data_IF_943478306741
#
_entry.id   IF_943478306741
#
_cell.length_a   1.000
_cell.length_b   1.000
_cell.length_c   1.000
_cell.angle_alpha   90.00
_cell.angle_beta   90.00
_cell.angle_gamma   90.00
#
_symmetry.space_group_name_H-M   'P 1'
#
loop_
_entity.id
_entity.type
_entity.pdbx_description
1 polymer ?
#
# COMPACT_ATOMS: atom_id res chain seq x y z
N UNK A 1 22.03 -44.36 -32.71
CA UNK A 1 23.66 -43.62 -31.98
C UNK A 1 23.69 -42.23 -32.25
N UNK A 2 23.40 -41.31 -31.62
CA UNK A 2 23.28 -39.76 -31.55
C UNK A 2 24.51 -39.23 -33.29
N UNK A 3 24.21 -39.19 -33.96
CA UNK A 3 25.05 -38.28 -35.24
C UNK A 3 25.95 -36.82 -34.35
N UNK A 4 27.48 -37.31 -34.98
CA UNK A 4 28.46 -36.65 -34.65
C UNK A 4 28.14 -35.04 -34.54
N UNK A 5 26.97 -34.58 -35.41
CA UNK A 5 26.87 -33.02 -35.30
C UNK A 5 25.80 -32.67 -34.63
N UNK A 6 25.12 -33.37 -33.76
CA UNK A 6 24.04 -34.03 -32.37
C UNK A 6 25.20 -33.40 -31.35
N UNK A 7 26.31 -34.37 -31.07
CA UNK A 7 27.06 -34.51 -30.14
C UNK A 7 28.09 -32.81 -29.92
N UNK A 8 28.47 -32.29 -31.49
CA UNK A 8 29.68 -31.33 -31.46
C UNK A 8 28.15 -29.88 -31.07
N UNK A 9 27.29 -30.49 -31.15
CA UNK A 9 26.26 -29.26 -30.76
C UNK A 9 25.64 -29.30 -29.76
N UNK A 10 25.39 -30.08 -29.01
CA UNK A 10 25.16 -30.27 -27.39
C UNK A 10 27.06 -30.29 -26.72
N UNK A 11 27.90 -30.24 -27.18
CA UNK A 11 29.18 -30.12 -26.62
C UNK A 11 29.85 -28.18 -26.32
N UNK A 12 29.02 -27.74 -27.58
CA UNK A 12 29.30 -26.80 -27.61
C UNK A 12 28.23 -25.10 -26.63
N UNK A 13 26.80 -26.18 -27.28
CA UNK A 13 25.49 -25.71 -25.64
C UNK A 13 26.27 -25.35 -24.65
N UNK A 14 26.77 -26.85 -23.96
CA UNK A 14 27.02 -26.78 -22.34
C UNK A 14 28.67 -26.20 -21.98
N UNK A 15 29.41 -25.68 -23.30
CA UNK A 15 30.49 -24.94 -23.19
C UNK A 15 30.31 -23.38 -22.99
N UNK A 16 28.78 -23.10 -23.97
CA UNK A 16 28.52 -22.24 -24.29
C UNK A 16 27.71 -21.30 -22.75
N UNK A 17 26.90 -22.59 -22.43
CA UNK A 17 25.78 -22.52 -21.13
C UNK A 17 26.88 -22.45 -19.91
N UNK A 18 27.87 -23.07 -19.63
CA UNK A 18 29.03 -23.16 -19.02
C UNK A 18 29.52 -22.08 -18.33
N UNK A 19 30.05 -21.51 -19.91
CA UNK A 19 31.06 -19.62 -19.56
C UNK A 19 30.06 -19.09 -18.83
N UNK A 20 28.64 -18.99 -19.65
CA UNK A 20 27.74 -17.74 -19.49
C UNK A 20 27.42 -18.02 -17.68
N UNK A 21 27.10 -19.14 -17.32
CA UNK A 21 26.73 -19.33 -16.31
C UNK A 21 28.18 -19.34 -14.63
N UNK A 22 29.27 -18.93 -15.43
CA UNK A 22 30.17 -18.69 -14.88
C UNK A 22 30.81 -16.98 -14.57
N UNK A 23 30.56 -16.39 -15.43
CA UNK A 23 30.23 -15.09 -15.92
C UNK A 23 29.05 -14.36 -15.28
N UNK A 24 27.89 -15.16 -14.98
CA UNK A 24 26.60 -14.52 -15.01
C UNK A 24 27.30 -14.45 -12.93
N UNK A 25 27.51 -15.94 -12.43
CA UNK A 25 27.68 -16.06 -10.78
C UNK A 25 28.42 -14.71 -9.98
N UNK A 26 29.37 -13.88 -10.44
CA UNK A 26 29.81 -12.82 -10.02
C UNK A 26 28.96 -11.77 -10.48
N UNK A 27 28.46 -11.54 -11.27
CA UNK A 27 27.57 -10.19 -11.82
C UNK A 27 25.58 -10.92 -11.09
N UNK A 28 25.02 -11.83 -10.93
CA UNK A 28 23.85 -11.70 -10.84
C UNK A 28 22.94 -10.93 -9.67
N UNK A 29 24.21 -10.67 -8.31
CA UNK A 29 23.45 -10.08 -7.96
C UNK A 29 23.25 -7.58 -8.10
N UNK A 30 24.21 -7.88 -8.80
CA UNK A 30 24.46 -6.74 -9.45
C UNK A 30 23.32 -6.50 -11.06
N UNK A 31 23.02 -7.60 -11.56
CA UNK A 31 22.10 -7.30 -12.85
C UNK A 31 20.82 -7.46 -11.81
N UNK A 32 20.52 -8.34 -11.09
CA UNK A 32 19.04 -7.90 -10.47
C UNK A 32 19.39 -6.80 -9.55
N UNK A 33 19.90 -6.59 -8.83
CA UNK A 33 19.68 -5.14 -8.55
C UNK A 33 19.41 -3.84 -9.29
N UNK A 34 20.39 -3.85 -10.91
CA UNK A 34 20.09 -3.39 -11.71
C UNK A 34 18.43 -3.38 -12.50
N UNK A 35 18.19 -4.48 -12.45
CA UNK A 35 16.75 -4.54 -12.99
C UNK A 35 15.96 -4.24 -12.00
N UNK A 36 15.90 -4.18 -11.01
CA UNK A 36 15.20 -3.58 -10.16
C UNK A 36 15.05 -1.98 -10.25
N UNK A 37 16.24 -1.21 -9.68
CA UNK A 37 16.30 -0.07 -9.96
C UNK A 37 15.85 0.86 -11.32
N UNK A 38 16.05 -0.32 -12.21
CA UNK A 38 15.32 0.31 -13.55
C UNK A 38 13.83 0.21 -13.55
N UNK A 39 13.48 -1.04 -12.94
CA UNK A 39 11.72 -0.96 -12.55
C UNK A 39 11.05 0.26 -11.62
N UNK A 40 11.95 0.76 -10.79
CA UNK A 40 11.58 1.31 -9.88
C UNK A 40 11.45 3.00 -10.45
N UNK A 41 12.85 3.48 -11.04
CA UNK A 41 13.38 4.10 -12.06
C UNK A 41 11.77 4.43 -13.04
N UNK A 42 11.41 3.44 -13.60
CA UNK A 42 10.80 3.50 -14.52
C UNK A 42 9.21 4.00 -14.05
N UNK A 43 8.57 3.54 -12.90
CA UNK A 43 7.69 3.51 -12.22
C UNK A 43 8.00 5.41 -11.89
N UNK A 44 8.50 5.68 -11.45
CA UNK A 44 8.88 7.12 -10.53
C UNK A 44 8.57 7.83 -12.19
N UNK A 45 9.09 7.44 -13.57
CA UNK A 45 8.85 8.19 -14.26
C UNK A 45 8.06 7.99 -14.94
N UNK A 46 6.93 7.32 -15.06
CA UNK A 46 5.23 7.13 -15.31
C UNK A 46 4.51 7.75 -14.54
N UNK A 47 5.09 7.73 -13.35
CA UNK A 47 4.33 8.70 -12.36
C UNK A 47 4.32 10.06 -12.30
N UNK A 48 5.63 10.82 -12.84
CA UNK A 48 6.04 12.18 -12.81
C UNK A 48 5.52 12.03 -14.42
N UNK A 49 5.58 11.64 -15.47
CA UNK A 49 4.81 11.85 -16.99
C UNK A 49 3.10 11.72 -17.23
N UNK A 50 2.65 10.69 -16.52
CA UNK A 50 1.60 10.12 -16.64
C UNK A 50 0.70 9.90 -15.22
N UNK A 51 1.28 11.14 -14.35
CA UNK A 51 -0.20 10.71 -13.18
C UNK A 51 -1.59 10.38 -13.34
N UNK A 52 -2.05 9.82 -12.58
CA UNK A 52 -3.37 9.20 -12.82
C UNK A 52 -4.29 10.58 -12.17
N UNK A 53 -5.19 10.88 -12.37
CA UNK A 53 -6.03 11.78 -11.55
C UNK A 53 -7.48 11.16 -10.69
N UNK A 54 -7.73 11.28 -9.75
CA UNK A 54 -8.83 10.68 -8.98
C UNK A 54 -9.75 12.09 -8.16
N UNK A 55 -11.17 11.26 -7.94
CA UNK A 55 -11.68 12.36 -7.36
C UNK A 55 -11.26 12.88 -5.85
N UNK A 56 -10.19 11.64 -5.13
CA UNK A 56 -9.94 12.17 -4.18
C UNK A 56 -8.99 13.44 -3.73
N UNK A 57 -8.31 13.75 -4.84
CA UNK A 57 -7.66 14.90 -5.03
C UNK A 57 -8.43 16.29 -4.80
N UNK A 58 -9.64 16.19 -4.90
CA UNK A 58 -10.37 17.46 -4.33
C UNK A 58 -10.51 17.57 -2.92
N UNK A 59 -10.93 16.46 -2.40
CA UNK A 59 -11.28 16.28 -0.93
C UNK A 59 -9.93 16.46 -0.42
N UNK A 60 -8.71 15.95 -0.89
CA UNK A 60 -7.26 16.18 0.07
C UNK A 60 -6.94 17.41 -0.28
N UNK A 61 -7.10 18.12 -1.39
CA UNK A 61 -6.80 19.73 -1.66
C UNK A 61 -7.88 20.80 -0.51
N UNK A 62 -8.76 20.29 -0.75
CA UNK A 62 -9.67 20.80 0.48
C UNK A 62 -9.13 21.35 1.66
N UNK A 63 -9.24 19.60 2.40
CA UNK A 63 -8.33 19.44 3.51
C UNK A 63 -7.03 20.21 3.77
N UNK A 64 -6.17 20.26 2.78
CA UNK A 64 -4.81 21.01 2.81
C UNK A 64 -5.38 22.51 3.23
N UNK A 65 -6.32 23.22 2.26
CA UNK A 65 -6.58 24.38 2.79
C UNK A 65 -6.99 25.12 3.93
N UNK A 66 -7.68 24.08 4.35
CA UNK A 66 -8.75 24.05 5.59
C UNK A 66 -8.12 24.95 6.53
N UNK A 67 -7.30 24.82 7.21
CA UNK A 67 -7.13 26.06 8.44
C UNK A 67 -6.67 27.63 7.46
N UNK A 68 -6.58 28.03 6.51
CA UNK A 68 -6.24 29.04 5.80
C UNK A 68 -7.67 29.89 5.39
N UNK A 69 -8.44 28.80 4.59
CA UNK A 69 -9.96 28.99 4.17
C UNK A 69 -10.99 28.34 5.33
N UNK A 70 -11.70 29.54 6.00
CA UNK A 70 -12.85 29.10 6.91
C UNK A 70 -14.28 28.93 6.43
N UNK A 71 -14.02 29.88 4.98
CA UNK A 71 -15.40 29.74 4.17
C UNK A 71 -15.76 28.60 3.37
N UNK A 72 -16.83 27.87 3.47
CA UNK A 72 -16.71 26.25 3.09
C UNK A 72 -16.88 26.41 1.81
N UNK A 73 -17.34 27.68 0.80
CA UNK A 73 -18.00 28.10 -0.54
C UNK A 73 -16.61 28.24 -0.84
N UNK A 74 -15.61 29.49 -0.42
CA UNK A 74 -14.54 29.80 -1.13
C UNK A 74 -13.37 28.47 -1.13
N UNK A 75 -13.66 27.85 0.25
CA UNK A 75 -12.53 26.15 0.43
C UNK A 75 -13.11 25.72 -1.10
N UNK A 76 -14.12 25.19 -1.24
CA UNK A 76 -14.64 24.43 -2.31
C UNK A 76 -13.91 25.50 -3.37
N UNK A 77 -14.37 26.80 -4.24
CA UNK A 77 -13.86 27.35 -5.29
C UNK A 77 -12.35 26.73 -5.24
N UNK A 78 -11.40 27.28 -4.22
CA UNK A 78 -10.39 27.17 -4.55
C UNK A 78 -9.91 25.61 -5.00
N UNK A 79 -10.71 24.95 -4.34
CA UNK A 79 -10.44 23.55 -4.44
C UNK A 79 -10.23 22.63 -5.75
N UNK A 80 -11.24 23.19 -6.36
CA UNK A 80 -11.79 22.70 -7.72
C UNK A 80 -10.98 23.91 -8.80
N UNK A 81 -10.48 24.90 -8.30
CA UNK A 81 -9.93 25.64 -8.98
C UNK A 81 -8.52 25.37 -9.19
N UNK A 82 -7.27 24.44 -7.93
CA UNK A 82 -6.23 24.11 -8.59
C UNK A 82 -6.50 22.50 -8.91
N UNK A 83 -7.42 21.62 -8.99
CA UNK A 83 -7.60 20.48 -9.34
C UNK A 83 -7.80 21.11 -10.94
N UNK A 84 -8.51 21.77 -11.44
CA UNK A 84 -8.51 22.45 -12.98
C UNK A 84 -7.00 22.60 -13.87
N UNK A 85 -6.49 23.71 -12.67
CA UNK A 85 -5.20 23.45 -13.12
C UNK A 85 -4.39 22.92 -13.34
N UNK A 86 -4.45 21.88 -12.99
CA UNK A 86 -3.43 20.40 -12.75
C UNK A 86 -3.83 19.06 -13.60
N UNK A 87 -4.90 18.79 -14.46
CA UNK A 87 -5.37 18.08 -15.24
C UNK A 87 -5.81 18.81 -16.47
N UNK A 88 -6.36 17.64 -17.34
CA UNK A 88 -6.68 18.27 -18.73
C UNK A 88 -8.05 18.63 -18.85
N UNK A 89 -8.96 19.28 -19.77
CA UNK A 89 -10.35 19.53 -19.93
C UNK A 89 -10.93 18.54 -19.55
N UNK A 90 -10.43 17.38 -20.51
CA UNK A 90 -11.51 15.68 -20.42
C UNK A 90 -11.35 14.80 -19.20
N UNK A 91 -10.13 15.69 -18.43
CA UNK A 91 -10.15 14.69 -17.13
C UNK A 91 -10.88 15.34 -16.14
N UNK A 92 -10.67 16.95 -16.27
CA UNK A 92 -11.71 17.56 -15.21
C UNK A 92 -13.27 17.19 -15.15
N UNK A 93 -13.57 17.37 -16.45
CA UNK A 93 -14.88 16.82 -17.52
C UNK A 93 -15.38 15.50 -16.26
N UNK A 94 -14.61 14.63 -16.27
CA UNK A 94 -14.99 13.28 -16.17
C UNK A 94 -15.08 13.12 -14.65
N UNK A 95 -14.45 14.28 -13.60
CA UNK A 95 -13.85 14.14 -12.04
C UNK A 95 -14.85 14.95 -11.88
N UNK A 96 -16.18 15.63 -12.67
CA UNK A 96 -16.71 16.60 -12.30
C UNK A 96 -18.63 16.73 -12.57
N UNK A 97 -18.31 15.56 -13.64
CA UNK A 97 -19.37 15.33 -14.51
C UNK A 97 -19.75 13.77 -15.01
N UNK A 98 -19.57 13.11 -14.70
CA UNK A 98 -19.45 11.90 -14.91
C UNK A 98 -20.58 10.81 -14.10
N UNK A 99 -21.19 11.48 -13.06
CA UNK A 99 -22.13 10.50 -12.02
C UNK A 99 -22.75 11.73 -11.34
N UNK A 100 -23.68 11.22 -10.99
CA UNK A 100 -24.82 12.53 -9.95
C UNK A 100 -24.14 12.54 -8.98
N UNK A 101 -23.37 12.26 -8.11
CA UNK A 101 -22.58 12.37 -7.30
C UNK A 101 -21.05 13.42 -7.56
N UNK A 102 -20.77 12.69 -8.21
CA UNK A 102 -19.29 14.15 -8.77
C UNK A 102 -20.06 15.25 -9.20
N UNK A 103 -21.22 15.43 -10.11
CA UNK A 103 -22.24 16.89 -10.40
C UNK A 103 -22.23 17.21 -9.28
N UNK A 104 -23.47 17.11 -8.29
CA UNK A 104 -23.91 17.21 -6.21
C UNK A 104 -22.58 17.69 -5.89
N UNK A 105 -21.17 17.42 -5.85
CA UNK A 105 -20.09 17.20 -5.41
C UNK A 105 -19.35 18.76 -5.92
N UNK A 106 -19.95 18.67 -7.49
CA UNK A 106 -18.71 20.01 -8.01
C UNK A 106 -19.80 21.40 -8.04
N UNK A 107 -20.90 21.07 -7.74
CA UNK A 107 -21.77 22.30 -7.75
C UNK A 107 -22.31 22.90 -5.89
N UNK A 108 -22.69 22.27 -5.28
CA UNK A 108 -22.81 22.52 -3.80
C UNK A 108 -21.50 22.52 -3.05
N UNK A 109 -21.16 23.30 -2.64
CA UNK A 109 -20.14 23.63 -1.81
C UNK A 109 -20.46 22.50 -0.25
N UNK A 110 -21.60 22.59 0.00
CA UNK A 110 -22.19 22.10 1.20
C UNK A 110 -22.10 20.84 1.09
N UNK A 111 -22.77 20.19 0.61
CA UNK A 111 -22.82 18.76 -0.03
C UNK A 111 -21.05 18.25 0.04
N UNK A 112 -20.04 18.85 -0.47
CA UNK A 112 -18.51 18.66 -0.87
C UNK A 112 -18.10 18.78 0.66
N UNK A 113 -18.53 19.81 1.71
CA UNK A 113 -17.97 19.81 3.43
C UNK A 113 -18.38 18.18 3.71
N UNK A 114 -19.40 18.13 3.82
CA UNK A 114 -19.81 16.70 4.35
C UNK A 114 -19.17 15.28 3.89
N UNK A 115 -17.94 15.49 3.00
CA UNK A 115 -16.98 14.21 2.69
C UNK A 115 -15.68 14.73 3.00
N UNK A 116 -15.16 15.73 3.78
CA UNK A 116 -14.34 16.24 4.19
C UNK A 116 -13.93 15.54 5.41
N UNK A 117 -14.50 14.70 6.50
CA UNK A 117 -14.81 13.98 7.64
C UNK A 117 -14.12 12.98 7.24
N UNK A 118 -13.96 12.10 6.18
CA UNK A 118 -13.28 11.17 5.49
C UNK A 118 -11.79 11.17 5.15
N UNK A 119 -11.38 12.33 4.87
CA UNK A 119 -9.92 12.88 4.46
C UNK A 119 -9.01 13.57 5.52
N UNK A 120 -9.65 14.18 6.88
CA UNK A 120 -9.26 14.91 7.89
C UNK A 120 -8.52 13.65 8.52
N UNK A 121 -8.57 12.75 8.95
CA UNK A 121 -8.52 11.98 9.81
C UNK A 121 -6.95 11.49 9.32
N UNK A 122 -6.56 11.48 7.86
CA UNK A 122 -5.09 10.92 7.47
C UNK A 122 -4.00 12.32 7.84
N UNK A 123 -4.05 12.49 9.11
CA UNK A 123 -3.09 13.73 9.53
C UNK A 123 -1.66 13.56 9.07
N UNK A 124 -0.86 12.38 8.80
CA UNK A 124 0.15 12.33 8.25
C UNK A 124 -0.18 13.06 7.30
N UNK A 125 -0.70 12.29 6.44
CA UNK A 125 -0.86 12.62 4.87
C UNK A 125 -0.89 14.08 4.27
N UNK A 126 -1.97 14.44 4.99
CA UNK A 126 -2.00 16.50 4.59
C UNK A 126 -1.48 16.82 5.07
N UNK A 127 -1.08 16.78 6.90
CA UNK A 127 0.33 17.67 7.13
C UNK A 127 1.51 17.32 5.85
N UNK A 128 2.15 16.45 5.40
CA UNK A 128 2.75 16.30 4.75
C UNK A 128 2.65 17.41 3.50
N UNK A 129 1.40 16.87 3.03
CA UNK A 129 1.11 17.54 2.08
C UNK A 129 0.95 19.45 2.03
N UNK A 130 0.63 19.89 3.22
CA UNK A 130 0.47 20.93 3.53
C UNK A 130 1.95 21.26 3.97
N UNK A 131 3.11 21.34 4.29
CA UNK A 131 4.39 21.34 4.43
C UNK A 131 4.88 21.66 3.14
N UNK A 132 4.61 20.69 2.35
CA UNK A 132 5.37 20.75 0.73
C UNK A 132 4.40 21.79 -0.24
N UNK A 133 3.21 22.58 0.26
CA UNK A 133 2.25 23.36 -0.48
C UNK A 133 2.46 24.62 0.15
N UNK A 134 3.78 24.84 1.12
CA UNK A 134 4.48 26.20 1.10
C UNK A 134 5.59 26.77 0.17
N UNK A 135 5.80 24.92 -0.78
CA UNK A 135 6.60 25.58 -1.60
C UNK A 135 6.42 25.32 -3.23
N UNK A 136 4.98 24.80 -3.25
CA UNK A 136 4.64 24.49 -4.73
C UNK A 136 3.15 24.17 -4.60
N UNK A 137 2.34 24.08 -5.41
CA UNK A 137 0.62 23.66 -5.45
C UNK A 137 0.26 22.54 -4.67
N UNK A 138 -0.58 22.30 -3.70
CA UNK A 138 -1.14 21.50 -3.28
C UNK A 138 -1.31 20.27 -4.33
N UNK A 139 -2.23 20.13 -5.18
CA UNK A 139 -2.25 19.01 -6.00
C UNK A 139 -0.69 18.27 -6.33
N UNK A 140 0.19 19.13 -6.66
CA UNK A 140 1.73 18.45 -7.40
C UNK A 140 2.30 18.26 -6.21
N UNK A 141 1.92 18.83 -4.79
CA UNK A 141 2.34 18.11 -3.42
C UNK A 141 1.87 17.10 -3.09
N UNK A 142 0.71 16.40 -3.48
CA UNK A 142 -0.09 15.76 -3.33
C UNK A 142 0.68 14.13 -4.12
N UNK A 143 0.81 14.60 -5.42
CA UNK A 143 1.29 14.12 -6.42
C UNK A 143 3.34 13.55 -5.95
N UNK A 144 3.79 14.49 -5.44
CA UNK A 144 5.39 14.29 -4.80
C UNK A 144 5.18 13.43 -4.10
N UNK A 145 4.18 13.87 -2.37
CA UNK A 145 4.25 12.11 -1.97
C UNK A 145 4.11 11.03 -2.52
N UNK A 146 3.56 10.80 -3.46
CA UNK A 146 2.86 9.53 -4.12
C UNK A 146 4.59 9.02 -5.00
N UNK A 147 5.15 10.17 -5.84
CA UNK A 147 6.22 10.08 -5.89
C UNK A 147 7.31 9.39 -5.19
N UNK A 148 7.56 10.22 -4.00
CA UNK A 148 8.64 10.20 -2.94
C UNK A 148 8.35 8.48 -2.44
N UNK A 149 7.13 8.53 -2.06
CA UNK A 149 6.47 7.18 -1.73
C UNK A 149 7.56 5.65 -2.31
N UNK A 150 6.60 5.82 -3.98
CA UNK A 150 7.47 5.02 -4.74
C UNK A 150 8.83 5.34 -4.64
N UNK A 151 9.36 6.08 -4.57
CA UNK A 151 11.46 5.38 -4.87
C UNK A 151 11.44 5.13 -3.82
N UNK A 152 11.18 5.53 -2.11
CA UNK A 152 11.44 4.96 -0.93
C UNK A 152 11.43 3.73 -0.73
N UNK A 153 9.84 2.87 -0.85
CA UNK A 153 10.11 1.82 -0.65
C UNK A 153 10.98 0.90 -1.68
N UNK A 154 10.90 1.38 -2.74
CA UNK A 154 12.28 0.78 -3.76
C UNK A 154 13.19 0.80 -2.95
N UNK A 155 14.15 1.42 -2.56
CA UNK A 155 15.23 1.82 -1.66
C UNK A 155 15.15 1.25 -0.69
N UNK A 156 14.04 1.00 0.39
CA UNK A 156 14.31 0.34 1.73
C UNK A 156 14.21 -1.34 0.75
N UNK A 157 13.29 -1.79 -0.21
CA UNK A 157 13.41 -3.37 -0.39
C UNK A 157 15.14 -3.64 -1.27
N UNK A 158 15.64 -2.61 -1.89
CA UNK A 158 16.61 -2.70 -2.07
C UNK A 158 18.07 -3.03 -1.34
N UNK A 159 17.38 -1.75 -0.06
CA UNK A 159 18.95 -2.72 1.50
C UNK A 159 18.25 -3.40 1.80
N UNK A 160 16.99 -3.95 1.93
CA UNK A 160 16.20 -5.01 2.43
C UNK A 160 17.38 -6.12 1.82
N UNK A 161 17.11 -6.36 0.37
CA UNK A 161 17.82 -7.47 -0.15
C UNK A 161 19.29 -7.50 -0.60
N UNK A 162 20.08 -6.26 -0.18
CA UNK A 162 21.18 -6.13 0.20
C UNK A 162 21.78 -6.63 1.09
N UNK A 163 20.90 -6.20 1.83
CA UNK A 163 20.91 -6.83 3.79
C UNK A 163 21.59 -8.33 4.05
N UNK A 164 20.38 -8.70 3.29
CA UNK A 164 20.39 -10.79 2.77
C UNK A 164 20.91 -11.05 2.02
N UNK A 165 21.88 -10.54 1.48
CA UNK A 165 22.69 -11.19 0.75
C UNK A 165 21.72 -12.02 -0.99
N UNK A 166 20.80 -11.36 -0.90
CA UNK A 166 19.32 -11.46 -2.16
C UNK A 166 19.46 -10.78 -3.40
N UNK A 167 20.31 -9.66 -3.60
CA UNK A 167 19.89 -8.74 -4.52
C UNK A 167 19.78 -9.57 -6.03
N UNK A 168 20.03 -10.91 -6.66
CA UNK A 168 20.16 -11.32 -7.24
C UNK A 168 18.57 -11.69 -7.74
N UNK A 169 17.74 -11.67 -7.12
CA UNK A 169 16.07 -11.73 -7.09
C UNK A 169 15.36 -10.41 -7.01
N UNK A 170 16.21 -9.46 -7.47
CA UNK A 170 15.63 -8.19 -8.00
C UNK A 170 14.37 -8.62 -9.19
N UNK A 171 14.59 -9.54 -9.62
CA UNK A 171 13.14 -9.98 -11.18
C UNK A 171 12.12 -10.04 -10.49
N UNK A 172 12.68 -11.16 -8.90
CA UNK A 172 10.74 -11.65 -8.81
C UNK A 172 10.74 -10.62 -7.59
N UNK A 173 11.37 -9.62 -6.89
CA UNK A 173 10.97 -8.39 -6.45
C UNK A 173 9.72 -7.42 -6.99
N UNK A 174 10.68 -7.46 -8.43
CA UNK A 174 9.97 -6.51 -9.36
C UNK A 174 8.89 -7.27 -9.77
N UNK A 175 8.36 -8.16 -9.65
CA UNK A 175 7.30 -9.20 -9.89
C UNK A 175 6.21 -9.33 -9.01
N UNK A 176 6.43 -9.36 -7.81
CA UNK A 176 5.95 -8.84 -6.50
C UNK A 176 5.38 -7.72 -6.56
N UNK A 177 6.05 -6.98 -6.90
CA UNK A 177 5.95 -5.12 -6.76
C UNK A 177 4.89 -5.00 -7.83
N UNK A 178 4.79 -5.67 -8.82
CA UNK A 178 3.48 -5.50 -10.33
C UNK A 178 2.44 -6.00 -9.90
N UNK A 179 2.89 -7.58 -9.57
CA UNK A 179 1.73 -8.43 -9.00
C UNK A 179 0.86 -7.90 -7.81
N UNK A 180 1.42 -7.03 -7.14
CA UNK A 180 0.79 -6.36 -5.74
C UNK A 180 0.01 -5.06 -6.11
N UNK A 181 -0.08 -4.42 -7.63
CA UNK A 181 -0.50 -3.16 -8.10
C UNK A 181 0.35 -2.18 -7.88
N UNK A 182 1.94 -2.27 -7.37
CA UNK A 182 2.20 -0.77 -7.21
C UNK A 182 2.46 0.02 -7.91
N UNK A 183 2.50 0.20 -9.39
CA UNK A 183 2.33 1.41 -10.47
C UNK A 183 0.99 1.68 -10.69
N UNK A 184 0.15 1.24 -9.92
CA UNK A 184 -1.21 1.44 -9.91
C UNK A 184 -1.42 2.64 -8.47
N UNK A 185 -0.80 1.73 -7.81
CA UNK A 185 -0.90 2.83 -6.51
C UNK A 185 0.05 3.51 -6.17
N UNK A 186 0.97 3.74 -7.03
CA UNK A 186 2.01 5.47 -7.54
C UNK A 186 1.48 5.79 -7.86
N UNK A 187 0.82 5.89 -9.10
CA UNK A 187 -0.18 6.26 -10.13
C UNK A 187 -1.26 7.46 -9.43
N UNK A 188 -1.59 6.89 -8.54
CA UNK A 188 -2.91 7.51 -7.56
C UNK A 188 -2.83 8.78 -6.37
N UNK A 189 -3.63 9.56 -6.22
CA UNK A 189 -3.21 10.61 -5.46
C UNK A 189 -4.04 9.99 -4.02
N UNK A 190 -3.36 9.24 -3.75
CA UNK A 190 -4.30 8.48 -2.15
C UNK A 190 -2.84 8.32 -0.90
N UNK A 191 -3.71 8.13 0.04
CA UNK A 191 -2.24 7.95 0.83
C UNK A 191 -1.50 6.88 0.89
N UNK A 192 -2.07 5.97 -0.05
CA UNK A 192 -2.17 4.06 0.19
C UNK A 192 -0.48 3.61 0.22
N UNK A 193 0.66 4.46 -0.67
CA UNK A 193 1.85 3.99 -1.04
C UNK A 193 2.61 5.11 0.21
N UNK A 194 1.81 6.07 0.35
CA UNK A 194 2.84 6.75 1.25
C UNK A 194 2.67 5.47 2.86
N UNK A 195 1.48 5.12 3.29
CA UNK A 195 1.49 4.13 4.17
C UNK A 195 2.14 3.05 4.06
N UNK A 196 2.10 2.22 2.48
CA UNK A 196 2.81 1.40 2.37
C UNK A 196 4.54 1.68 2.99
N UNK A 197 5.17 2.45 2.55
CA UNK A 197 6.77 3.06 2.70
C UNK A 197 7.11 2.74 4.48
N UNK A 198 5.82 3.44 5.28
CA UNK A 198 6.08 3.06 6.29
C UNK A 198 5.70 1.76 7.08
N UNK A 199 4.92 0.81 6.12
CA UNK A 199 5.04 -0.43 6.83
C UNK A 199 5.81 -1.26 6.38
N UNK A 200 6.64 -1.14 5.25
CA UNK A 200 7.49 -1.92 5.23
C UNK A 200 8.78 -1.89 5.85
N UNK A 201 8.96 -0.57 6.19
CA UNK A 201 10.04 0.28 6.97
C UNK A 201 9.56 -0.34 8.33
N UNK A 202 8.66 -0.36 8.84
CA UNK A 202 8.72 -1.24 10.20
C UNK A 202 9.22 -2.70 10.21
N UNK A 203 8.68 -3.55 9.06
CA UNK A 203 8.82 -4.56 8.69
C UNK A 203 10.42 -5.01 8.74
N UNK A 204 10.79 -4.37 7.85
CA UNK A 204 12.44 -4.39 7.96
C UNK A 204 13.10 -3.89 9.03
N UNK A 205 13.01 -3.13 9.82
CA UNK A 205 13.41 -2.59 11.01
C UNK A 205 13.36 -3.73 12.30
N UNK A 206 11.97 -4.02 12.58
CA UNK A 206 11.47 -4.94 13.00
C UNK A 206 12.44 -6.53 12.88
N UNK A 207 12.68 -6.77 11.56
CA UNK A 207 13.32 -7.73 11.24
C UNK A 207 15.01 -7.54 12.08
N UNK A 208 15.42 -6.36 11.77
CA UNK A 208 16.65 -5.94 12.27
C UNK A 208 16.59 -5.72 13.81
N UNK A 209 15.74 -5.87 14.85
CA UNK A 209 15.49 -6.05 16.07
C UNK A 209 15.92 -4.41 16.38
N UNK A 210 15.23 -2.92 15.52
CA UNK A 210 15.33 -1.92 15.72
C UNK A 210 13.40 -1.96 16.39
N UNK A 211 13.69 -2.22 17.52
CA UNK A 211 11.87 -1.99 17.99
C UNK A 211 11.14 -1.11 17.86
N UNK A 212 11.83 -0.12 18.62
CA UNK A 212 11.25 1.48 18.51
C UNK A 212 11.35 2.25 17.60
N UNK A 213 12.58 2.00 16.46
CA UNK A 213 12.08 2.72 15.34
C UNK A 213 11.05 2.16 14.26
N UNK A 214 11.24 0.49 14.83
CA UNK A 214 9.78 0.17 14.04
C UNK A 214 8.32 0.55 14.71
N UNK A 215 8.00 0.48 15.80
CA UNK A 215 6.84 1.28 16.66
C UNK A 215 6.92 2.47 16.01
N UNK A 216 7.87 3.49 15.85
CA UNK A 216 7.51 4.99 15.37
C UNK A 216 6.90 4.78 14.04
N UNK A 217 7.64 3.95 12.95
CA UNK A 217 7.48 4.12 11.98
C UNK A 217 5.85 3.20 11.64
N UNK A 218 4.87 1.92 12.51
CA UNK A 218 4.25 2.07 12.48
C UNK A 218 2.72 2.95 13.23
N UNK A 219 3.27 3.49 13.70
CA UNK A 219 2.68 4.70 14.67
C UNK A 219 2.35 6.24 13.02
N UNK A 220 3.43 6.14 12.42
CA UNK A 220 3.17 6.83 11.04
C UNK A 220 2.63 6.29 10.07
N UNK A 221 2.25 4.81 9.79
CA UNK A 221 1.61 4.30 8.80
C UNK A 221 0.28 4.30 9.64
N UNK A 222 -0.30 4.28 10.32
CA UNK A 222 -1.48 4.82 11.14
C UNK A 222 -2.25 5.98 10.99
N UNK A 223 -0.94 7.27 11.21
CA UNK A 223 -1.11 8.46 11.42
C UNK A 223 -1.90 8.79 9.28
N UNK A 224 -0.96 8.11 8.64
CA UNK A 224 -1.37 8.27 6.88
C UNK A 224 -2.28 7.78 6.95
N UNK A 225 -2.62 6.24 7.76
CA UNK A 225 -3.98 5.41 7.26
C UNK A 225 -4.72 5.33 8.54
N UNK A 226 -5.58 5.04 9.10
CA UNK A 226 -6.00 4.86 10.90
C UNK A 226 -6.28 3.46 10.35
N UNK A 227 -6.99 2.57 9.52
CA UNK A 227 -7.23 1.44 8.92
C UNK A 227 -6.17 0.55 9.25
N UNK A 228 -5.05 1.05 9.31
CA UNK A 228 -3.79 0.34 9.75
C UNK A 228 -3.92 0.00 11.26
N UNK A 229 -4.49 0.00 11.92
CA UNK A 229 -4.83 0.42 13.37
C UNK A 229 -5.51 -1.30 13.45
N UNK A 230 -6.11 -2.04 12.39
CA UNK A 230 -6.21 -3.41 12.39
C UNK A 230 -4.91 -4.05 12.21
N UNK A 231 -4.34 -3.94 11.62
CA UNK A 231 -2.86 -4.39 11.53
C UNK A 231 -1.97 -4.49 12.53
N UNK A 232 -1.93 -3.08 13.25
CA UNK A 232 -0.99 -3.35 14.79
C UNK A 232 -1.58 -3.65 15.55
N UNK A 233 -2.61 -4.14 16.33
CA UNK A 233 -3.74 -4.82 16.82
C UNK A 233 -3.54 -6.00 16.87
N UNK A 234 -3.75 -6.67 15.40
CA UNK A 234 -3.22 -8.04 15.28
C UNK A 234 -1.91 -8.15 15.73
N UNK A 235 -0.71 -7.36 15.03
CA UNK A 235 0.33 -7.61 14.77
C UNK A 235 1.29 -7.35 16.77
N UNK A 236 0.18 -6.69 17.51
CA UNK A 236 0.42 -6.43 18.64
C UNK A 236 0.26 -7.96 19.68
N UNK A 237 -0.85 -8.50 19.37
CA UNK A 237 -1.07 -9.96 19.31
C UNK A 237 -0.26 -11.27 19.73
N UNK A 238 0.30 -10.83 18.20
CA UNK A 238 1.53 -11.90 17.91
C UNK A 238 2.57 -11.36 18.33
N UNK A 239 2.68 -10.40 18.88
CA UNK A 239 4.69 -10.13 19.04
C UNK A 239 3.98 -10.09 20.89
N UNK A 240 2.81 -10.15 21.86
CA UNK A 240 2.46 -10.21 23.12
C UNK A 240 2.49 -11.61 23.35
N UNK A 241 2.09 -12.39 22.60
CA UNK A 241 1.79 -13.98 22.51
C UNK A 241 3.74 -14.72 22.43
N UNK A 242 4.04 -14.49 21.47
CA UNK A 242 5.53 -15.17 20.76
C UNK A 242 6.42 -14.35 21.63
N UNK A 243 6.74 -12.94 22.04
CA UNK A 243 7.45 -12.46 22.73
C UNK A 243 8.53 -11.27 21.97
N UNK A 244 8.93 -11.97 20.44
CA UNK A 244 9.77 -10.60 20.16
C UNK A 244 8.89 -9.15 19.89
N UNK A 245 9.68 -7.95 20.17
CA UNK A 245 9.52 -6.62 20.49
C UNK A 245 8.03 -6.62 21.39
N UNK A 246 7.54 -7.19 21.90
CA UNK A 246 6.20 -7.28 22.79
C UNK A 246 6.12 -5.68 23.18
N UNK A 247 6.81 -5.16 24.11
CA UNK A 247 6.93 -3.24 24.76
C UNK A 247 6.21 -2.73 23.63
N UNK A 248 7.24 -2.46 22.77
CA UNK A 248 7.47 -1.71 21.52
C UNK A 248 6.21 -1.67 20.98
N UNK A 249 5.58 -3.13 20.60
CA UNK A 249 4.65 -3.10 19.20
C UNK A 249 3.35 -3.28 20.49
N UNK A 250 3.01 -3.49 22.01
CA UNK A 250 2.28 -3.48 22.74
C UNK A 250 2.23 -1.13 22.76
N UNK A 251 3.15 -0.63 23.18
CA UNK A 251 3.20 0.67 23.50
C UNK A 251 2.38 1.59 21.75
N UNK A 252 3.14 0.88 20.54
CA UNK A 252 2.37 0.93 19.49
C UNK A 252 0.81 0.83 19.74
N UNK A 253 0.55 -0.32 19.63
CA UNK A 253 -0.46 -0.27 19.46
C UNK A 253 -1.65 0.71 20.62
N UNK A 254 -1.19 0.44 21.50
CA UNK A 254 -2.00 1.66 22.83
C UNK A 254 -2.03 2.71 22.49
N UNK A 255 -0.61 3.90 21.76
CA UNK A 255 -0.81 4.99 21.15
C UNK A 255 -1.67 5.04 19.85
N UNK A 256 -1.44 3.95 19.16
CA UNK A 256 -2.45 3.93 18.08
C UNK A 256 -3.91 3.91 18.19
N UNK A 257 -4.44 3.49 19.22
CA UNK A 257 -5.84 3.20 19.87
C UNK A 257 -6.53 4.25 20.21
N UNK A 258 -5.63 5.20 20.98
CA UNK A 258 -5.77 6.53 22.49
C UNK A 258 -6.11 7.47 20.78
N UNK A 259 -5.37 7.62 19.92
CA UNK A 259 -4.89 8.33 18.71
C UNK A 259 -6.45 8.04 17.98
N UNK A 260 -6.81 6.92 17.95
CA UNK A 260 -7.57 6.71 17.06
C UNK A 260 -8.97 6.98 17.70
N UNK A 261 -9.10 6.63 19.41
CA UNK A 261 -10.73 7.09 20.01
C UNK A 261 -10.40 8.82 19.67
N UNK A 262 -9.16 9.28 19.84
CA UNK A 262 -9.26 10.71 19.90
C UNK A 262 -9.78 11.46 18.51
N UNK A 263 -9.38 10.44 17.08
CA UNK A 263 -9.74 11.35 16.26
C UNK A 263 -10.92 10.83 15.21
N UNK A 264 -11.59 10.11 16.28
CA UNK A 264 -13.13 9.35 15.72
C UNK A 264 -14.33 9.69 16.52
N UNK A 265 -13.60 10.13 17.80
CA UNK A 265 -14.43 10.80 18.93
C UNK A 265 -15.08 12.29 18.54
N UNK A 266 -14.68 12.51 17.77
CA UNK A 266 -15.14 14.40 17.15
C UNK A 266 -16.00 14.46 16.38
N UNK A 267 -17.48 15.54 16.38
CA UNK A 267 -18.43 15.13 15.67
C UNK A 267 -18.47 15.18 14.51
N UNK A 268 -17.12 15.09 13.68
CA UNK A 268 -17.74 15.22 11.78
C UNK A 268 -16.78 14.31 11.51
N UNK A 269 -16.71 13.03 12.22
CA UNK A 269 -16.79 11.53 11.34
C UNK A 269 -17.47 10.84 11.30
N UNK A 270 -17.62 10.32 9.92
CA UNK A 270 -19.46 9.71 9.39
C UNK A 270 -19.48 8.12 10.04
N UNK A 271 -18.41 7.80 10.90
CA UNK A 271 -18.45 6.47 11.52
C UNK A 271 -18.31 5.56 9.75
N UNK A 272 -17.97 4.14 11.09
CA UNK A 272 -17.52 2.75 9.89
C UNK A 272 -18.87 2.23 9.30
N UNK A 273 -20.19 2.24 9.49
CA UNK A 273 -20.86 1.70 8.73
C UNK A 273 -21.24 2.89 7.83
N UNK A 274 -21.56 4.25 7.93
CA UNK A 274 -21.58 4.92 6.65
C UNK A 274 -20.47 4.68 5.67
N UNK A 275 -18.97 4.83 6.26
CA UNK A 275 -18.00 4.49 4.98
C UNK A 275 -18.20 3.30 3.98
N UNK A 276 -18.47 1.93 5.24
CA UNK A 276 -18.56 0.99 4.68
C UNK A 276 -19.50 0.54 3.14
N UNK A 277 -21.26 1.38 3.70
CA UNK A 277 -21.93 2.06 2.77
C UNK A 277 -21.38 2.57 1.78
N UNK A 278 -21.26 3.74 1.57
CA UNK A 278 -20.74 4.64 0.91
C UNK A 278 -19.51 3.97 -0.54
N UNK A 279 -18.78 3.09 0.10
CA UNK A 279 -17.73 2.42 -0.43
C UNK A 279 -18.45 1.36 -0.99
N UNK A 280 -19.27 0.44 -0.71
CA UNK A 280 -19.67 -1.08 -1.52
C UNK A 280 -21.45 -0.94 -1.93
N UNK A 281 -21.64 0.12 -1.34
CA UNK A 281 -23.18 0.14 -1.91
C UNK A 281 -23.45 1.01 -2.90
N UNK A 282 -23.46 1.95 -2.46
CA UNK A 282 -23.60 3.22 -3.46
C UNK A 282 -23.10 5.06 -2.94
N UNK A 283 -22.75 5.48 -4.04
CA UNK A 283 -22.36 6.95 -3.33
C UNK A 283 -23.62 8.09 -3.46
N UNK A 284 -23.20 8.54 -2.25
CA UNK A 284 -24.52 9.30 -1.90
C UNK A 284 -24.56 10.86 -2.27
N UNK A 285 -25.53 11.71 -2.11
CA UNK A 285 -25.01 13.18 -2.81
C UNK A 285 -24.83 13.88 -1.54
N UNK A 286 -25.06 13.12 -0.15
CA UNK A 286 -24.31 14.59 1.04
C UNK A 286 -24.10 13.31 2.19
N UNK A 287 -23.66 13.55 2.92
CA UNK A 287 -23.52 12.74 3.86
C UNK A 287 -24.37 13.46 4.97
N UNK A 288 -24.73 14.60 5.07
CA UNK A 288 -25.89 14.98 5.92
C UNK A 288 -27.00 14.37 6.51
N UNK A 289 -27.67 13.94 6.94
CA UNK A 289 -28.60 13.07 7.62
C UNK A 289 -28.74 11.73 6.81
N UNK A 290 -27.66 11.40 6.54
CA UNK A 290 -27.25 10.14 5.84
C UNK A 290 -26.99 8.95 7.10
N UNK A 291 -27.70 8.19 7.58
CA UNK A 291 -27.67 6.92 8.55
C UNK A 291 -28.36 5.55 8.32
N UNK A 292 -27.53 4.79 7.70
CA UNK A 292 -28.30 3.71 7.25
C UNK A 292 -28.19 3.06 8.21
N UNK A 293 -29.57 1.76 8.22
CA UNK A 293 -29.55 1.44 9.46
C UNK A 293 -28.50 -0.01 9.03
N UNK A 294 -28.03 -0.25 10.24
CA UNK A 294 -27.10 -1.64 10.46
C UNK A 294 -28.00 -3.33 9.60
N UNK A 295 -26.85 -3.72 8.82
CA UNK A 295 -28.00 -4.90 8.41
C UNK A 295 -27.01 -5.76 7.91
N UNK A 296 -27.09 -7.37 8.53
CA UNK A 296 -26.28 -8.17 8.40
C UNK A 296 -26.43 -8.98 6.71
N UNK A 297 -27.87 -8.76 6.48
CA UNK A 297 -27.67 -9.20 5.16
C UNK A 297 -26.66 -8.20 4.14
N UNK A 298 -26.92 -6.97 4.22
CA UNK A 298 -26.23 -6.18 3.89
C UNK A 298 -25.00 -6.21 3.75
N UNK A 299 -24.48 -6.14 4.90
CA UNK A 299 -22.51 -6.76 4.94
C UNK A 299 -22.41 -8.05 4.25
N UNK A 300 -23.14 -9.16 4.77
CA UNK A 300 -22.89 -10.45 3.82
C UNK A 300 -22.74 -9.99 2.61
N UNK A 301 -23.54 -9.53 1.71
CA UNK A 301 -23.87 -8.85 0.62
C UNK A 301 -22.49 -7.82 -0.21
N UNK A 302 -22.43 -7.62 0.81
CA UNK A 302 -20.66 -6.44 0.83
C UNK A 302 -19.65 -7.61 -0.08
N UNK A 303 -19.76 -8.75 0.98
CA UNK A 303 -18.50 -9.66 0.88
C UNK A 303 -18.79 -10.11 0.05
N UNK A 304 -19.65 -10.85 -0.42
CA UNK A 304 -19.71 -11.59 -1.60
C UNK A 304 -19.20 -10.77 -3.01
N UNK A 305 -19.67 -9.38 -3.44
CA UNK A 305 -19.78 -8.87 -3.99
C UNK A 305 -18.08 -7.86 -4.27
N UNK A 306 -17.54 -7.54 -3.03
CA UNK A 306 -16.55 -8.00 -3.11
C UNK A 306 -15.11 -8.80 -3.24
N UNK A 307 -15.55 -9.83 -2.96
CA UNK A 307 -15.03 -11.39 -3.24
C UNK A 307 -15.10 -11.50 -4.68
N UNK A 308 -16.18 -11.65 -5.28
CA UNK A 308 -16.73 -11.71 -6.71
C UNK A 308 -15.31 -11.08 -7.35
N UNK A 309 -15.70 -9.74 -6.77
CA UNK A 309 -14.92 -8.40 -7.48
C UNK A 309 -13.08 -8.32 -7.78
N UNK A 310 -12.37 -9.26 -6.34
CA UNK A 310 -11.57 -9.42 -6.41
C UNK A 310 -11.36 -10.15 -7.45
N UNK A 311 -11.79 -11.54 -7.10
CA UNK A 311 -11.34 -12.38 -7.50
C UNK A 311 -11.51 -12.16 -9.53
N UNK A 312 -12.25 -11.79 -10.01
CA UNK A 312 -12.46 -11.09 -11.19
C UNK A 312 -11.47 -9.86 -12.15
N UNK A 313 -11.04 -8.79 -11.09
CA UNK A 313 -10.41 -7.56 -11.69
C UNK A 313 -9.09 -7.27 -10.79
N UNK A 314 -8.93 -8.11 -9.90
CA UNK A 314 -7.55 -7.49 -8.44
C UNK A 314 -6.95 -8.67 -8.66
N UNK A 315 -5.81 -8.90 -8.33
CA UNK A 315 -4.87 -9.86 -8.52
C UNK A 315 -4.28 -10.41 -6.58
N UNK A 316 -4.64 -9.76 -5.91
CA UNK A 316 -4.11 -9.97 -4.03
C UNK A 316 -4.37 -11.39 -3.58
N UNK A 317 -5.52 -11.96 -4.13
CA UNK A 317 -6.22 -13.34 -3.32
C UNK A 317 -5.48 -14.29 -4.42
N UNK A 318 -4.83 -13.76 -5.59
CA UNK A 318 -4.42 -14.82 -6.41
C UNK A 318 -2.63 -15.00 -5.99
N UNK A 319 -1.89 -14.16 -5.74
CA UNK A 319 -1.06 -13.54 -5.16
C UNK A 319 -0.56 -14.21 -3.69
N UNK A 320 -1.71 -13.91 -2.89
CA UNK A 320 -1.90 -14.36 -1.34
C UNK A 320 -1.77 -15.90 -1.57
N UNK A 321 -2.50 -16.72 -2.43
CA UNK A 321 -2.67 -18.16 -2.67
C UNK A 321 -1.56 -18.41 -3.03
N UNK A 322 -0.69 -17.63 -4.15
CA UNK A 322 0.59 -18.09 -4.54
C UNK A 322 1.62 -18.21 -3.02
N UNK A 323 1.22 -17.01 -2.64
CA UNK A 323 2.48 -16.71 -1.00
C UNK A 323 2.47 -17.93 -0.17
N UNK A 324 1.13 -18.20 0.19
CA UNK A 324 0.71 -19.52 1.12
C UNK A 324 1.20 -20.57 0.39
N UNK A 325 0.95 -20.96 -0.91
CA UNK A 325 1.51 -22.18 -1.22
C UNK A 325 2.99 -22.13 -1.92
N UNK A 326 3.26 -21.54 -1.54
CA UNK A 326 5.28 -21.09 -1.37
C UNK A 326 5.59 -21.48 -0.07
N UNK A 327 4.83 -20.92 0.49
CA UNK A 327 4.97 -20.89 2.44
C UNK A 327 5.11 -22.86 2.61
N UNK A 328 4.00 -23.10 2.20
CA UNK A 328 3.80 -24.69 2.19
C UNK A 328 4.87 -25.62 1.86
N UNK A 329 5.04 -25.25 0.58
CA UNK A 329 5.88 -26.41 -0.08
C UNK A 329 7.22 -26.00 0.15
N UNK A 330 8.02 -24.79 0.29
CA UNK A 330 9.29 -24.59 0.04
C UNK A 330 9.92 -23.73 1.32
N UNK A 331 9.11 -23.74 2.57
CA UNK A 331 9.86 -23.19 3.57
C UNK A 331 9.45 -23.81 4.99
N UNK A 332 10.20 -24.37 5.58
CA UNK A 332 10.28 -25.01 6.82
C UNK A 332 9.85 -24.76 7.76
N UNK A 333 8.83 -24.48 9.00
CA UNK A 333 8.48 -23.35 9.69
C UNK A 333 9.15 -23.25 10.76
N UNK A 334 9.74 -24.42 11.17
CA UNK A 334 10.90 -25.30 12.13
C UNK A 334 12.37 -23.75 12.16
N UNK A 335 12.48 -23.50 10.72
CA UNK A 335 13.96 -23.12 10.43
C UNK A 335 13.57 -21.75 10.41
N UNK A 336 12.44 -20.65 10.74
CA UNK A 336 11.93 -19.89 10.68
C UNK A 336 12.83 -18.86 11.96
N UNK A 337 13.44 -17.55 11.56
CA UNK A 337 13.62 -16.75 12.95
C UNK A 337 12.42 -16.60 13.53
N UNK A 338 12.14 -16.43 14.91
CA UNK A 338 10.97 -16.04 15.77
C UNK A 338 10.51 -14.74 15.33
N UNK A 339 11.15 -13.67 14.77
CA UNK A 339 10.67 -12.27 14.63
C UNK A 339 10.63 -12.53 13.18
N UNK A 340 10.86 -13.09 12.21
CA UNK A 340 10.43 -13.49 10.96
C UNK A 340 8.74 -14.66 10.66
N UNK A 341 8.95 -15.05 11.55
CA UNK A 341 7.47 -15.90 12.33
C UNK A 341 6.56 -15.42 12.51
N UNK A 342 7.14 -13.93 13.49
CA UNK A 342 5.91 -13.27 14.16
C UNK A 342 5.24 -12.46 13.62
N UNK A 343 6.20 -12.04 12.51
CA UNK A 343 5.81 -10.68 11.69
C UNK A 343 5.02 -11.61 10.26
N UNK A 344 5.63 -12.33 9.79
CA UNK A 344 4.82 -13.50 8.67
C UNK A 344 3.15 -13.78 9.33
N UNK A 345 2.87 -14.12 10.29
CA UNK A 345 1.64 -14.38 11.17
C UNK A 345 0.63 -13.66 10.71
N UNK A 346 1.36 -12.41 11.78
CA UNK A 346 0.76 -11.23 11.88
C UNK A 346 -0.10 -10.50 10.73
N UNK A 347 1.22 -10.62 9.39
CA UNK A 347 0.99 -9.65 8.27
C UNK A 347 0.14 -10.41 7.27
N UNK A 348 0.25 -12.33 7.68
CA UNK A 348 -1.46 -12.63 7.09
C UNK A 348 -2.45 -13.05 7.46
N UNK A 349 -2.74 -13.03 9.00
CA UNK A 349 -3.72 -12.85 9.81
C UNK A 349 -4.21 -11.40 9.54
N UNK A 350 -3.71 -10.63 9.52
CA UNK A 350 -4.01 -8.82 9.03
C UNK A 350 -4.71 -8.83 7.41
N UNK A 351 -4.27 -9.22 6.89
CA UNK A 351 -5.01 -9.79 5.50
C UNK A 351 -6.27 -10.24 5.70
N UNK A 352 -6.69 -11.23 6.52
CA UNK A 352 -7.64 -11.91 6.96
C UNK A 352 -8.91 -10.46 7.65
N UNK A 353 -7.97 -10.46 8.58
CA UNK A 353 -9.06 -9.30 9.50
C UNK A 353 -9.29 -8.25 9.11
N UNK A 354 -8.37 -7.40 8.35
CA UNK A 354 -8.67 -5.99 7.35
C UNK A 354 -9.79 -6.27 6.31
N UNK A 355 -9.77 -7.67 5.82
CA UNK A 355 -10.55 -7.51 4.53
C UNK A 355 -11.97 -8.03 5.10
N UNK A 356 -12.19 -8.74 6.61
CA UNK A 356 -13.17 -8.86 7.22
C UNK A 356 -13.81 -7.36 7.89
N UNK A 357 -13.34 -6.48 7.89
CA UNK A 357 -13.72 -5.65 9.16
C UNK A 357 -13.80 -4.29 7.80
N UNK A 358 -13.17 -4.39 6.65
CA UNK A 358 -13.78 -3.17 5.73
C UNK A 358 -13.14 -4.09 4.33
N UNK A 359 -14.34 -4.69 3.41
CA UNK A 359 -13.93 -5.79 2.46
C UNK A 359 -13.62 -5.00 1.10
N UNK A 360 -12.38 -3.99 1.11
CA UNK A 360 -11.97 -3.59 -0.12
C UNK A 360 -11.59 -4.58 -1.04
N UNK A 361 -12.22 -4.27 -2.60
CA UNK A 361 -11.72 -5.47 -3.11
C UNK A 361 -10.19 -4.92 -3.80
N UNK A 362 -9.85 -3.86 -3.71
CA UNK A 362 -8.66 -3.14 -4.71
C UNK A 362 -7.48 -3.97 -4.16
N UNK A 363 -6.35 -4.31 -5.04
CA UNK A 363 -5.16 -5.13 -4.49
C UNK A 363 -4.40 -3.90 -4.08
N UNK A 364 -4.23 -2.85 -4.22
CA UNK A 364 -3.90 -1.81 -3.32
C UNK A 364 -3.70 -1.42 -2.05
N UNK A 365 -5.04 -2.18 -1.61
CA UNK A 365 -4.90 -2.13 -0.15
C UNK A 365 -4.78 -2.92 0.65
N UNK A 366 -4.21 -3.91 0.12
CA UNK A 366 -3.49 -5.49 0.59
C UNK A 366 -1.91 -5.17 0.01
N UNK A 367 -1.24 -4.36 -0.67
CA UNK A 367 -0.02 -4.08 -1.30
C UNK A 367 1.24 -4.64 -0.36
N UNK A 368 1.03 -3.50 0.94
CA UNK A 368 2.13 -3.79 1.94
C UNK A 368 2.19 -4.64 2.68
N UNK A 369 1.04 -5.85 2.53
CA UNK A 369 1.29 -6.72 3.65
C UNK A 369 1.40 -7.94 2.60
N UNK A 370 1.42 -7.91 1.14
CA UNK A 370 1.46 -8.91 -0.02
C UNK A 370 2.97 -8.95 0.04
N UNK A 371 3.49 -7.30 0.17
CA UNK A 371 5.02 -7.39 -0.64
C UNK A 371 6.04 -7.26 0.98
N UNK A 372 5.35 -7.37 2.14
CA UNK A 372 5.88 -7.65 3.43
C UNK A 372 6.37 -9.31 3.53
N UNK A 373 4.90 -9.98 3.15
CA UNK A 373 5.03 -11.30 3.28
C UNK A 373 5.89 -12.34 2.15
N UNK A 374 5.74 -11.69 0.52
CA UNK A 374 6.75 -12.09 -0.19
C UNK A 374 7.97 -11.70 0.17
N UNK A 375 8.55 -10.74 0.61
CA UNK A 375 9.72 -10.59 1.13
C UNK A 375 10.31 -11.43 2.15
N UNK A 376 9.55 -11.73 2.94
CA UNK A 376 9.91 -12.56 4.01
C UNK A 376 10.00 -13.90 3.98
N UNK A 377 9.34 -14.46 2.61
CA UNK A 377 9.20 -16.02 2.13
C UNK A 377 10.76 -15.93 1.74
N UNK A 378 10.87 -15.05 0.79
CA UNK A 378 12.13 -14.99 -0.23
C UNK A 378 13.57 -15.31 0.17
N UNK A 379 13.64 -14.45 1.19
CA UNK A 379 14.74 -14.33 2.27
C UNK A 379 14.94 -15.33 3.25
N UNK A 380 13.77 -16.19 3.59
CA UNK A 380 13.52 -17.09 4.54
C UNK A 380 14.02 -18.46 3.39
N UNK A 381 13.53 -18.77 2.14
CA UNK A 381 13.91 -19.63 1.28
C UNK A 381 15.46 -19.77 1.55
N UNK A 382 16.21 -18.44 0.66
CA UNK A 382 17.05 -18.59 0.43
C UNK A 382 18.04 -19.07 1.30
N UNK A 383 18.16 -18.14 2.75
CA UNK A 383 18.50 -18.78 3.54
C UNK A 383 18.69 -20.21 4.27
N UNK A 384 17.67 -21.01 3.90
CA UNK A 384 16.87 -22.34 4.09
C UNK A 384 18.17 -23.05 2.97
N UNK A 385 18.20 -22.02 1.73
CA UNK A 385 18.84 -23.03 0.44
C UNK A 385 20.71 -23.26 0.73
N UNK A 386 20.95 -21.94 1.38
CA UNK A 386 22.57 -21.83 1.78
C UNK A 386 23.18 -23.30 2.60
N UNK A 387 21.58 -23.60 3.89
CA UNK A 387 21.95 -24.50 5.03
C UNK A 387 22.36 -25.46 4.35
N UNK A 388 21.80 -26.23 3.17
CA UNK A 388 21.52 -27.69 2.38
C UNK A 388 22.41 -27.92 1.51
#
# INVERSE_FOLDING_TARGET
MPNLAQRSLEAMFLFVYGTLCQLYRPLRSWIGAGIFCVFIAMTAAVVHVFPLSNWDMFAYTATVLEPEINDPVELHRQSYAFVKDNVSEGEYLTLTQDRAYRIRQAEDPAAFTTMLGFYRIKILYVETARLLSDFMDPVKALRMISLASAVAVGAILLVWMARTGTLMYGPVAAALLVMSAFGDAAQLLSPDLYATFFLVLAAYLYLERLDLPAAVSLFAAFLVRPDHLAFIGVFFVFAAIYGPGRWSMTACFAASFAAYLWLTGGADHPGWWIHMWFTHVEYVPTLEGFDPPFSVSGYLLMLVRSTVRSLMSQTWLALLFAEVLFFAKCIAPAKLNDRARVLLYAVFASICAKYLVFPHYETRFYLPYLVIMGMILLVSWHRQQERV
#
